data_IF_662991663096
#
_entry.id   IF_662991663096
#
_cell.length_a   1.000
_cell.length_b   1.000
_cell.length_c   1.000
_cell.angle_alpha   90.00
_cell.angle_beta   90.00
_cell.angle_gamma   90.00
#
_symmetry.space_group_name_H-M   'P 1'
#
loop_
_entity.id
_entity.type
_entity.pdbx_description
1 polymer ?
#
# COMPACT_ATOMS: atom_id res chain seq x y z
N UNK A 1 -38.58 -2.56 -18.71
CA UNK A 1 -37.40 -3.11 -17.79
C UNK A 1 -37.06 -1.84 -17.07
N UNK A 2 -37.27 -1.77 -15.57
CA UNK A 2 -36.66 -0.87 -14.67
C UNK A 2 -35.09 -1.09 -14.33
N UNK A 3 -34.88 0.00 -14.55
CA UNK A 3 -33.23 -0.02 -14.39
C UNK A 3 -32.81 0.50 -12.89
N UNK A 4 -32.76 -0.74 -12.25
CA UNK A 4 -32.08 -0.74 -11.16
C UNK A 4 -30.68 -0.70 -10.69
N UNK A 5 -30.04 0.70 -10.22
CA UNK A 5 -28.98 1.57 -9.93
C UNK A 5 -28.19 0.61 -9.16
N UNK A 6 -29.18 0.07 -8.13
CA UNK A 6 -28.81 -0.70 -6.97
C UNK A 6 -28.05 -1.46 -7.19
N UNK A 7 -28.44 -2.65 -8.10
CA UNK A 7 -27.94 -4.13 -8.85
C UNK A 7 -26.51 -4.06 -9.57
N UNK A 8 -26.40 -2.87 -9.98
CA UNK A 8 -25.32 -2.07 -10.88
C UNK A 8 -24.06 -2.18 -9.87
N UNK A 9 -23.89 -1.90 -8.50
CA UNK A 9 -22.93 -1.92 -8.07
C UNK A 9 -22.66 -2.88 -7.39
N UNK A 10 -22.39 -4.04 -8.11
CA UNK A 10 -21.56 -5.86 -7.28
C UNK A 10 -19.73 -4.87 -7.02
N UNK A 11 -19.83 -5.34 -6.03
CA UNK A 11 -18.23 -5.10 -5.71
C UNK A 11 -17.66 -6.07 -6.22
N UNK A 12 -17.43 -6.87 -7.49
CA UNK A 12 -16.72 -8.33 -7.98
C UNK A 12 -15.91 -7.19 -9.34
N UNK A 13 -16.60 -6.90 -10.06
CA UNK A 13 -16.46 -5.78 -11.23
C UNK A 13 -15.90 -4.91 -10.58
N UNK A 14 -15.86 -4.14 -10.00
CA UNK A 14 -15.01 -2.94 -9.71
C UNK A 14 -13.46 -3.91 -8.94
N UNK A 15 -13.64 -4.44 -8.23
CA UNK A 15 -12.55 -5.06 -8.12
C UNK A 15 -11.36 -5.91 -9.07
N UNK A 16 -11.93 -6.56 -9.78
CA UNK A 16 -11.84 -7.10 -11.06
C UNK A 16 -11.03 -5.68 -11.90
N UNK A 17 -11.57 -4.83 -12.08
CA UNK A 17 -11.23 -4.02 -12.95
C UNK A 17 -9.56 -2.59 -12.29
N UNK A 18 -10.12 -2.77 -10.96
CA UNK A 18 -8.89 -2.52 -10.34
C UNK A 18 -7.71 -3.07 -10.38
N UNK A 19 -7.88 -4.23 -10.49
CA UNK A 19 -6.19 -5.25 -10.73
C UNK A 19 -6.18 -5.28 -11.97
N UNK A 20 -6.84 -5.14 -13.66
CA UNK A 20 -6.62 -4.97 -14.65
C UNK A 20 -5.80 -3.57 -14.54
N UNK A 21 -6.40 -2.48 -14.05
CA UNK A 21 -5.49 -1.49 -14.30
C UNK A 21 -4.36 -0.95 -13.22
N UNK A 22 -4.03 -2.02 -12.29
CA UNK A 22 -3.01 -2.15 -11.49
C UNK A 22 -1.79 -2.83 -12.52
N UNK A 23 -2.12 -3.88 -13.05
CA UNK A 23 -1.74 -4.83 -14.14
C UNK A 23 -0.94 -3.71 -15.81
N UNK A 24 -2.00 -3.06 -15.87
CA UNK A 24 -2.24 -1.59 -16.96
C UNK A 24 -0.22 -0.88 -16.48
N UNK A 25 -0.93 -0.37 -15.29
CA UNK A 25 0.15 0.60 -14.59
C UNK A 25 1.53 -0.11 -14.76
N UNK A 26 1.84 -1.11 -13.92
CA UNK A 26 2.70 -1.90 -14.15
C UNK A 26 3.72 -2.17 -15.62
N UNK A 27 2.44 -2.11 -16.36
CA UNK A 27 3.09 -2.96 -17.85
C UNK A 27 3.68 -1.03 -18.68
N UNK A 28 2.95 -0.24 -18.28
CA UNK A 28 3.19 1.33 -19.09
C UNK A 28 4.29 2.20 -17.83
N UNK A 29 4.72 1.47 -16.81
CA UNK A 29 5.51 2.16 -15.72
C UNK A 29 6.88 2.93 -16.84
N UNK A 30 7.59 1.46 -17.87
CA UNK A 30 8.32 1.82 -18.64
C UNK A 30 8.42 2.53 -19.69
N UNK A 31 7.29 2.69 -20.10
CA UNK A 31 6.97 3.16 -21.45
C UNK A 31 6.46 4.74 -20.97
N UNK A 32 5.44 4.81 -20.49
CA UNK A 32 4.74 6.29 -19.78
C UNK A 32 4.44 6.37 -18.62
N UNK A 33 5.36 7.14 -18.13
CA UNK A 33 4.72 7.62 -16.19
C UNK A 33 3.36 8.22 -16.16
N UNK A 34 3.35 9.05 -16.79
CA UNK A 34 1.68 9.82 -16.77
C UNK A 34 0.66 8.60 -16.95
N UNK A 35 0.67 7.75 -17.93
CA UNK A 35 -0.29 6.88 -17.99
C UNK A 35 -0.09 5.81 -16.97
N UNK A 36 1.31 5.12 -16.54
CA UNK A 36 1.13 4.31 -15.40
C UNK A 36 0.63 5.14 -14.06
N UNK A 37 0.81 6.76 -13.65
CA UNK A 37 -0.32 7.23 -12.61
C UNK A 37 -1.40 7.45 -12.76
N UNK A 38 -1.82 7.39 -14.29
CA UNK A 38 -3.37 7.66 -14.49
C UNK A 38 -3.65 5.96 -13.98
N UNK A 39 -3.03 5.32 -14.59
CA UNK A 39 -3.56 3.68 -14.27
C UNK A 39 -3.42 3.51 -12.79
N UNK A 40 -2.91 4.32 -12.09
CA UNK A 40 -2.60 3.54 -10.54
C UNK A 40 -3.65 4.15 -9.63
N UNK A 41 -3.73 5.55 -10.39
CA UNK A 41 -5.02 6.10 -9.70
C UNK A 41 -6.55 5.50 -10.05
N UNK A 42 -7.01 5.14 -11.30
CA UNK A 42 -7.95 4.30 -11.64
C UNK A 42 -8.02 2.85 -10.72
N UNK A 43 -7.18 2.32 -10.68
CA UNK A 43 -6.67 1.19 -9.72
C UNK A 43 -7.38 1.64 -8.30
N UNK A 44 -6.40 2.36 -7.59
CA UNK A 44 -7.14 2.86 -6.38
C UNK A 44 -8.75 3.07 -6.52
N UNK A 45 -9.00 4.46 -6.85
CA UNK A 45 -10.39 4.43 -6.64
C UNK A 45 -11.35 3.64 -6.82
N UNK A 46 -11.14 2.43 -8.03
CA UNK A 46 -12.07 1.21 -8.21
C UNK A 46 -11.60 0.43 -6.84
N UNK A 47 -10.78 -0.10 -6.57
CA UNK A 47 -10.57 -0.87 -5.29
C UNK A 47 -11.25 -0.21 -4.26
N UNK A 48 -10.89 0.77 -4.08
CA UNK A 48 -11.60 1.46 -2.65
C UNK A 48 -13.23 1.71 -3.08
N UNK A 49 -13.46 1.84 -3.61
CA UNK A 49 -15.59 1.75 -4.29
C UNK A 49 -15.75 0.39 -4.02
N UNK A 50 -15.44 -0.40 -4.55
CA UNK A 50 -15.36 -2.04 -4.50
C UNK A 50 -15.34 -2.52 -2.74
N UNK A 51 -14.42 -2.44 -2.39
CA UNK A 51 -13.88 -3.31 -1.26
C UNK A 51 -15.11 -1.96 -0.09
N UNK A 52 -15.40 -0.80 -0.48
CA UNK A 52 -16.37 0.12 0.72
C UNK A 52 -17.77 -0.59 0.20
N UNK A 53 -18.27 -1.03 -0.43
CA UNK A 53 -19.17 -1.70 -1.21
C UNK A 53 -18.97 -3.12 -0.56
N UNK A 54 -17.99 -4.14 -0.80
CA UNK A 54 -18.17 -5.45 -0.17
C UNK A 54 -18.39 -5.40 1.77
N UNK A 55 -17.36 -4.09 2.17
CA UNK A 55 -17.23 -4.04 3.41
C UNK A 55 -19.08 -3.70 4.17
N UNK A 56 -19.34 -2.39 3.72
CA UNK A 56 -21.23 -1.77 3.89
C UNK A 56 -21.79 -3.21 3.18
N UNK A 57 -21.55 -4.06 2.68
CA UNK A 57 -22.62 -5.40 2.53
C UNK A 57 -22.55 -6.43 3.66
N UNK A 58 -21.11 -6.86 3.78
CA UNK A 58 -20.44 -7.78 4.64
C UNK A 58 -20.84 -7.35 6.41
N UNK A 59 -20.62 -5.76 7.18
CA UNK A 59 -19.85 -5.24 8.09
C UNK A 59 -20.91 -4.18 8.39
N UNK A 60 -21.47 -3.67 7.73
CA UNK A 60 -21.95 -2.44 7.62
C UNK A 60 -21.84 -1.71 7.84
N UNK A 61 -22.28 -0.10 8.00
CA UNK A 61 -21.76 1.48 7.88
C UNK A 61 -20.58 1.56 9.07
N UNK A 62 -19.85 0.96 10.32
CA UNK A 62 -19.27 1.40 10.97
C UNK A 62 -18.36 0.80 10.83
N UNK A 63 -18.34 -0.67 9.81
CA UNK A 63 -16.81 -0.74 9.53
C UNK A 63 -16.67 0.12 8.17
N UNK A 64 -17.54 0.49 7.37
CA UNK A 64 -17.01 1.21 6.52
C UNK A 64 -16.19 2.59 6.95
N UNK A 65 -16.64 3.16 8.09
CA UNK A 65 -15.87 4.35 8.87
C UNK A 65 -14.40 4.22 8.46
N UNK A 66 -14.22 3.45 9.56
CA UNK A 66 -12.69 2.80 10.03
C UNK A 66 -12.05 2.18 8.71
N UNK A 67 -12.64 1.69 7.57
CA UNK A 67 -11.99 1.33 6.57
C UNK A 67 -11.58 2.34 5.55
N UNK A 68 -12.25 3.42 5.54
CA UNK A 68 -12.13 5.21 5.26
C UNK A 68 -11.57 5.57 6.05
N UNK A 69 -11.42 5.96 7.33
CA UNK A 69 -10.05 6.31 7.74
C UNK A 69 -8.90 5.52 7.50
N UNK A 70 -8.35 4.15 7.82
CA UNK A 70 -7.65 3.50 7.23
C UNK A 70 -6.67 4.07 5.82
N UNK A 71 -7.81 4.12 5.12
CA UNK A 71 -7.91 4.65 3.52
C UNK A 71 -7.08 5.93 3.23
N UNK A 72 -7.57 6.84 4.45
CA UNK A 72 -7.09 8.38 4.59
C UNK A 72 -5.88 8.49 5.12
N UNK A 73 -5.52 7.57 6.23
CA UNK A 73 -3.93 7.72 6.54
C UNK A 73 -3.08 6.95 5.75
N UNK A 74 -3.50 6.02 5.01
CA UNK A 74 -2.50 5.33 3.87
C UNK A 74 -2.56 6.54 2.91
N UNK A 75 -3.36 7.10 2.11
CA UNK A 75 -3.09 8.10 1.41
C UNK A 75 -1.92 9.56 1.85
N UNK A 76 -2.51 9.87 3.35
CA UNK A 76 -1.25 10.69 3.82
C UNK A 76 0.20 10.36 4.03
N UNK A 77 0.31 8.77 4.05
CA UNK A 77 1.35 8.34 4.35
C UNK A 77 2.55 8.08 2.93
N UNK A 78 1.29 7.63 1.82
CA UNK A 78 2.07 7.88 0.52
C UNK A 78 1.96 9.22 0.50
N UNK A 79 1.64 10.33 0.80
CA UNK A 79 1.81 11.91 -0.06
C UNK A 79 3.62 12.12 1.05
N UNK A 80 4.10 11.24 2.22
CA UNK A 80 4.72 11.80 3.22
C UNK A 80 6.33 10.94 2.11
N UNK A 81 6.10 9.67 1.96
CA UNK A 81 6.81 9.34 1.50
C UNK A 81 7.29 9.46 -0.05
N UNK A 82 6.32 9.62 -1.03
CA UNK A 82 6.39 10.24 -2.07
C UNK A 82 7.61 12.05 -1.97
N UNK A 83 6.78 12.71 -1.31
CA UNK A 83 7.76 13.70 -0.90
C UNK A 83 9.28 14.04 -0.93
N UNK A 84 9.42 12.77 0.53
CA UNK A 84 10.58 12.90 0.72
C UNK A 84 11.63 12.19 -0.41
N UNK A 85 11.10 11.27 -1.36
CA UNK A 85 11.51 10.58 -2.45
C UNK A 85 11.65 11.25 -3.25
N UNK A 86 10.67 12.26 -3.78
CA UNK A 86 10.54 13.35 -4.54
C UNK A 86 12.46 14.06 -4.33
N UNK A 87 11.86 14.60 -3.30
CA UNK A 87 13.10 15.70 -2.51
C UNK A 87 14.86 14.57 -2.80
N UNK A 88 15.20 13.94 -2.36
CA UNK A 88 16.03 12.46 -2.09
C UNK A 88 16.56 12.72 -3.48
N UNK A 89 15.57 12.30 -4.76
CA UNK A 89 15.97 12.24 -6.03
C UNK A 89 16.28 13.33 -6.71
N UNK A 90 15.27 14.84 -6.37
CA UNK A 90 16.05 16.05 -7.06
C UNK A 90 16.93 16.51 -6.50
N UNK A 91 17.47 16.37 -4.81
CA UNK A 91 18.77 16.57 -4.21
C UNK A 91 19.85 15.83 -4.82
N UNK A 92 19.85 14.10 -4.63
CA UNK A 92 20.93 13.22 -4.75
C UNK A 92 20.75 13.31 -6.73
N UNK A 93 20.54 12.92 -7.05
CA UNK A 93 20.29 12.48 -8.87
C UNK A 93 20.16 14.00 -9.45
N UNK A 94 19.58 14.84 -9.30
CA UNK A 94 19.46 16.01 -10.14
C UNK A 94 20.29 16.64 -9.76
N UNK A 95 20.67 17.07 -8.41
CA UNK A 95 21.27 17.80 -7.64
C UNK A 95 20.86 19.59 -7.87
N UNK A 96 19.49 19.65 -7.22
CA UNK A 96 18.75 21.15 -7.96
C UNK A 96 18.65 21.45 -6.26
N UNK A 97 18.59 20.66 -5.33
CA UNK A 97 18.42 21.59 -3.72
C UNK A 97 19.92 20.85 -3.25
N UNK A 98 20.24 21.69 -2.03
CA UNK A 98 21.07 21.16 -1.39
C UNK A 98 20.89 19.88 -0.39
N UNK A 99 21.82 18.84 -0.74
CA UNK A 99 21.80 17.86 0.43
C UNK A 99 23.17 17.74 1.22
N UNK A 100 22.56 17.74 2.53
CA UNK A 100 23.74 17.67 3.47
C UNK A 100 23.46 17.04 4.70
N UNK A 101 23.69 16.60 5.98
CA UNK A 101 23.54 15.86 7.28
C UNK A 101 21.92 16.22 7.58
N UNK A 102 21.44 17.33 7.73
CA UNK A 102 20.22 18.03 8.41
C UNK A 102 19.20 17.53 6.84
N UNK A 103 19.21 17.73 5.81
CA UNK A 103 18.43 17.77 4.58
C UNK A 103 18.17 15.79 4.53
N UNK A 104 19.16 15.01 4.75
CA UNK A 104 19.46 13.28 4.96
C UNK A 104 18.57 13.16 6.30
N UNK A 105 18.38 13.56 7.16
CA UNK A 105 17.49 13.75 8.68
C UNK A 105 16.17 13.94 8.45
N UNK A 106 16.12 14.98 7.97
CA UNK A 106 14.47 15.36 7.73
C UNK A 106 14.09 14.49 6.70
N UNK A 107 14.80 14.43 5.78
CA UNK A 107 13.77 13.36 4.65
C UNK A 107 14.02 11.69 5.02
N UNK A 108 14.66 11.35 6.27
CA UNK A 108 14.56 9.92 6.23
C UNK A 108 13.35 9.77 8.06
N UNK A 109 13.19 11.04 8.96
CA UNK A 109 12.13 11.34 9.66
C UNK A 109 10.94 11.50 8.68
N UNK A 110 10.48 12.43 7.65
CA UNK A 110 9.62 12.38 7.16
C UNK A 110 9.34 10.64 6.52
N UNK A 111 10.22 9.46 5.80
CA UNK A 111 9.78 8.50 5.32
C UNK A 111 9.14 7.74 6.76
N UNK A 112 9.85 8.03 7.53
CA UNK A 112 9.71 6.78 8.85
C UNK A 112 8.48 6.85 9.37
N UNK A 113 7.94 8.24 9.60
CA UNK A 113 7.21 9.24 9.99
C UNK A 113 5.83 8.39 9.18
N UNK A 114 6.00 8.60 7.86
CA UNK A 114 5.03 7.98 6.52
C UNK A 114 5.28 6.44 6.51
N UNK A 115 6.02 6.04 7.09
CA UNK A 115 5.84 4.03 7.20
C UNK A 115 5.26 3.84 8.71
N UNK A 116 5.44 4.82 9.42
CA UNK A 116 4.68 4.16 10.82
C UNK A 116 3.07 4.46 10.24
N UNK A 117 2.54 5.42 9.72
CA UNK A 117 1.55 5.67 9.57
C UNK A 117 1.02 4.85 8.94
N UNK A 118 1.35 4.11 7.66
CA UNK A 118 1.42 3.40 6.97
C UNK A 118 0.91 2.32 7.82
N UNK A 119 1.83 1.51 8.55
CA UNK A 119 2.03 0.46 9.80
C UNK A 119 0.47 0.42 10.05
N UNK A 120 0.28 1.23 10.89
CA UNK A 120 -1.19 1.80 11.42
C UNK A 120 -2.19 1.38 10.51
N UNK A 121 -2.22 2.32 9.64
CA UNK A 121 -3.32 2.60 8.19
C UNK A 121 -3.77 1.24 8.39
N UNK A 122 -2.74 0.08 8.04
CA UNK A 122 -2.58 -1.61 7.58
C UNK A 122 -3.25 -1.94 8.86
N UNK A 123 -2.79 -1.75 9.48
CA UNK A 123 -4.12 -2.37 10.96
C UNK A 123 -4.92 -2.28 10.98
N UNK A 124 -5.50 -0.97 11.06
CA UNK A 124 -7.00 -0.64 10.98
C UNK A 124 -7.91 -1.36 9.96
N UNK A 125 -7.51 -1.06 8.84
CA UNK A 125 -8.09 -2.06 7.65
C UNK A 125 -7.75 -3.05 7.63
N UNK A 126 -6.87 -3.93 8.13
CA UNK A 126 -6.97 -5.34 8.47
C UNK A 126 -7.79 -5.41 9.17
N UNK A 127 -7.78 -5.01 10.38
CA UNK A 127 -8.76 -5.50 11.70
C UNK A 127 -10.21 -5.41 11.33
N UNK A 128 -10.80 -4.60 10.20
CA UNK A 128 -12.31 -4.63 9.31
C UNK A 128 -12.20 -5.69 8.82
N UNK A 129 -11.13 -6.24 7.84
CA UNK A 129 -10.99 -6.64 6.55
C UNK A 129 -11.18 -8.51 6.82
N UNK A 130 -10.47 -8.65 8.27
CA UNK A 130 -10.26 -9.74 8.76
C UNK A 130 -11.02 -10.60 8.89
N UNK A 131 -12.66 -10.20 9.53
CA UNK A 131 -14.03 -10.77 9.11
C UNK A 131 -14.65 -11.22 8.28
N UNK A 132 -14.14 -11.12 6.80
CA UNK A 132 -14.44 -11.51 5.36
C UNK A 132 -13.58 -12.70 5.49
N UNK A 133 -14.23 -14.33 5.24
CA UNK A 133 -13.54 -15.42 5.43
C UNK A 133 -13.03 -14.89 3.90
N UNK A 134 -11.78 -15.73 3.56
CA UNK A 134 -11.10 -15.89 2.15
C UNK A 134 -10.13 -14.98 1.78
N UNK A 135 -10.19 -13.53 3.16
CA UNK A 135 -9.27 -12.63 2.80
C UNK A 135 -8.09 -12.39 3.88
N UNK A 136 -7.81 -13.82 4.95
CA UNK A 136 -7.23 -13.32 5.75
C UNK A 136 -5.66 -13.78 5.59
N UNK A 137 -5.45 -14.44 4.45
CA UNK A 137 -4.05 -15.09 3.96
C UNK A 137 -3.68 -13.89 2.99
N UNK A 138 -4.33 -13.18 2.66
CA UNK A 138 -3.96 -11.98 1.77
C UNK A 138 -3.28 -10.79 2.89
N UNK A 139 -4.34 -10.88 3.89
CA UNK A 139 -3.95 -9.28 5.14
C UNK A 139 -3.13 -9.76 6.04
N UNK A 140 -2.60 -11.14 5.94
CA UNK A 140 -1.61 -11.61 6.86
C UNK A 140 0.08 -11.19 5.69
N UNK A 141 -0.23 -11.27 5.01
CA UNK A 141 0.85 -10.92 3.55
C UNK A 141 1.08 -9.39 4.03
N UNK A 142 -0.10 -8.56 3.68
CA UNK A 142 -0.25 -7.53 3.50
C UNK A 142 0.39 -6.36 5.10
N UNK A 143 0.20 -7.32 5.99
CA UNK A 143 0.39 -6.98 7.57
C UNK A 143 1.76 -7.32 7.50
N UNK A 144 2.64 -8.20 7.37
CA UNK A 144 4.42 -8.90 7.31
C UNK A 144 5.06 -7.23 6.51
N UNK A 145 4.08 -7.39 5.25
CA UNK A 145 4.54 -6.44 4.28
C UNK A 145 4.85 -5.08 4.61
N UNK A 146 3.59 -4.64 5.63
CA UNK A 146 3.81 -3.04 5.94
C UNK A 146 5.48 -2.80 6.98
N UNK A 147 5.18 -4.18 7.84
CA UNK A 147 6.29 -4.61 8.73
C UNK A 147 7.54 -4.31 8.40
N UNK A 148 7.58 -4.79 6.82
CA UNK A 148 8.94 -4.48 6.15
C UNK A 148 8.68 -3.48 5.78
N UNK A 149 8.16 -2.62 5.16
CA UNK A 149 8.28 -1.15 4.59
C UNK A 149 9.24 -0.46 5.96
N UNK A 150 8.12 -0.68 6.97
CA UNK A 150 8.65 0.65 8.43
C UNK A 150 10.12 -0.20 8.55
N UNK A 151 10.54 -1.40 8.49
CA UNK A 151 11.76 -1.54 8.99
C UNK A 151 12.60 -1.16 7.65
N UNK A 152 12.33 -1.00 6.47
CA UNK A 152 13.24 -0.24 5.27
C UNK A 152 13.91 0.90 5.96
N UNK A 153 12.28 1.71 6.16
CA UNK A 153 12.35 3.26 6.29
C UNK A 153 13.10 3.60 7.76
N UNK A 154 13.33 2.58 8.29
CA UNK A 154 14.43 2.83 10.02
C UNK A 154 15.66 2.47 9.50
N UNK A 155 16.10 1.81 7.91
CA UNK A 155 17.56 1.62 7.62
C UNK A 155 18.14 3.05 8.04
N UNK A 156 18.22 3.86 7.75
CA UNK A 156 19.11 5.15 7.53
C UNK A 156 19.21 5.91 9.25
N UNK A 157 18.35 5.07 10.22
CA UNK A 157 18.83 5.59 11.52
C UNK A 157 19.63 4.27 12.26
N UNK A 158 19.74 3.21 11.63
CA UNK A 158 20.61 1.69 12.47
C UNK A 158 21.63 2.46 12.75
N UNK A 159 22.47 2.79 11.77
CA UNK A 159 23.85 3.06 12.20
C UNK A 159 23.92 4.53 13.36
N UNK A 160 23.09 5.23 13.30
CA UNK A 160 22.78 5.92 14.74
C UNK A 160 23.05 6.02 15.43
N UNK A 161 21.69 4.91 16.06
CA UNK A 161 21.04 4.03 16.76
C UNK A 161 22.42 2.74 17.32
N UNK A 162 23.06 2.26 16.68
CA UNK A 162 24.23 1.68 16.40
C UNK A 162 25.31 2.59 16.47
N UNK A 163 25.83 2.85 17.93
CA UNK A 163 27.35 3.54 18.55
C UNK A 163 28.44 2.77 17.66
N UNK A 164 28.69 2.51 16.96
CA UNK A 164 29.96 1.94 15.45
C UNK A 164 29.97 1.88 14.51
N UNK A 165 30.96 1.88 14.02
CA UNK A 165 31.45 2.25 12.74
C UNK A 165 31.53 0.32 12.49
N UNK A 166 30.95 -0.19 12.89
CA UNK A 166 30.96 -2.04 12.86
C UNK A 166 29.69 -2.29 11.91
N UNK A 167 28.43 -1.90 12.32
CA UNK A 167 27.18 -2.14 11.72
C UNK A 167 26.80 -2.16 10.65
N UNK A 168 27.36 -0.88 9.69
CA UNK A 168 27.29 -0.42 8.35
C UNK A 168 27.29 -1.45 7.04
N UNK A 169 27.99 -2.14 7.37
CA UNK A 169 28.02 -3.90 6.53
C UNK A 169 26.87 -4.50 6.75
N UNK A 170 26.36 -5.49 8.22
CA UNK A 170 25.82 -5.88 8.47
C UNK A 170 23.94 -5.45 7.94
N UNK A 171 24.00 -4.10 8.34
CA UNK A 171 22.57 -3.13 7.69
C UNK A 171 22.69 -3.08 6.15
N UNK A 172 23.62 -2.86 4.93
CA UNK A 172 23.67 -2.92 3.56
C UNK A 172 23.39 -5.02 3.35
N UNK A 173 23.86 -5.47 4.03
CA UNK A 173 23.43 -7.32 3.88
C UNK A 173 21.75 -7.98 4.14
N UNK A 174 21.54 -6.70 5.31
CA UNK A 174 20.35 -6.81 5.71
C UNK A 174 19.15 -6.08 5.14
N UNK A 175 19.42 -5.12 4.25
CA UNK A 175 18.86 -4.18 3.29
C UNK A 175 18.30 -5.22 2.03
N UNK A 176 19.48 -6.03 1.28
CA UNK A 176 18.47 -6.81 0.36
C UNK A 176 17.53 -8.05 0.23
N UNK A 177 17.32 -8.74 1.59
CA UNK A 177 16.46 -9.42 1.63
C UNK A 177 15.19 -9.32 2.01
N UNK A 178 15.44 -7.44 3.01
CA UNK A 178 14.45 -7.00 3.19
C UNK A 178 13.43 -6.28 1.69
N UNK A 179 14.33 -5.61 0.90
CA UNK A 179 13.81 -4.80 0.03
C UNK A 179 13.68 -6.48 -0.87
N UNK A 180 13.93 -7.44 -1.24
CA UNK A 180 13.21 -9.12 -2.06
C UNK A 180 11.93 -9.11 -1.30
N UNK A 181 11.91 -9.40 0.19
CA UNK A 181 10.83 -9.97 0.71
C UNK A 181 9.61 -8.84 0.40
N UNK A 182 9.81 -7.81 0.72
CA UNK A 182 8.49 -6.77 0.09
C UNK A 182 8.08 -7.11 -0.87
N UNK A 183 8.84 -7.36 -1.92
CA UNK A 183 8.17 -7.58 -3.32
C UNK A 183 7.26 -9.11 -3.37
N UNK A 184 8.32 -9.95 -3.01
CA UNK A 184 7.57 -11.55 -2.72
C UNK A 184 6.22 -11.66 -1.80
N UNK A 185 5.74 -10.88 -0.88
CA UNK A 185 5.33 -10.85 0.20
C UNK A 185 4.20 -9.68 -0.39
N UNK A 186 4.32 -9.11 -1.26
CA UNK A 186 3.22 -8.29 -2.45
C UNK A 186 2.57 -9.18 -3.16
N UNK A 187 3.30 -10.30 -4.21
CA UNK A 187 3.05 -10.70 -4.89
C UNK A 187 2.27 -11.89 -4.21
N UNK A 188 2.82 -12.42 -3.31
CA UNK A 188 2.00 -13.77 -2.47
C UNK A 188 0.33 -13.15 -2.10
N UNK A 189 0.41 -11.96 -1.51
CA UNK A 189 -0.65 -11.50 -1.22
C UNK A 189 -1.39 -11.00 -1.88
N UNK A 190 -1.12 -11.01 -3.11
CA UNK A 190 -2.35 -10.31 -4.61
C UNK A 190 -2.75 -11.52 -4.63
N UNK A 191 -1.48 -12.91 -5.13
CA UNK A 191 -2.43 -14.07 -5.05
C UNK A 191 -3.65 -14.51 -4.63
N UNK A 192 -3.41 -14.69 -3.09
CA UNK A 192 -4.43 -15.34 -2.54
C UNK A 192 -5.57 -14.12 -2.17
N UNK A 193 -5.24 -12.86 -2.76
CA UNK A 193 -6.44 -11.83 -3.20
C UNK A 193 -7.11 -12.04 -4.69
N UNK A 194 -6.60 -12.65 -5.36
CA UNK A 194 -6.60 -12.75 -6.77
C UNK A 194 -7.99 -14.08 -6.32
N UNK A 195 -7.44 -15.10 -5.87
CA UNK A 195 -8.08 -16.23 -5.47
C UNK A 195 -9.53 -16.44 -4.81
N UNK A 196 -9.10 -14.72 -3.78
CA UNK A 196 -10.72 -14.68 -2.96
C UNK A 196 -11.41 -13.83 -4.38
N UNK A 197 -11.05 -13.09 -4.71
CA UNK A 197 -11.82 -12.54 -5.84
C UNK A 197 -12.56 -13.42 -6.69
N UNK A 198 -11.91 -14.66 -7.37
CA UNK A 198 -11.97 -15.48 -8.14
C UNK A 198 -13.25 -17.17 -7.42
N UNK A 199 -13.27 -17.04 -6.37
CA UNK A 199 -13.80 -18.02 -5.20
C UNK A 199 -14.92 -16.82 -4.66
N UNK A 200 -14.98 -15.67 -4.23
CA UNK A 200 -16.32 -14.87 -3.71
C UNK A 200 -17.78 -15.16 -3.81
N UNK A 201 -18.39 -15.83 -3.69
CA UNK A 201 -20.02 -15.66 -3.63
C UNK A 201 -20.33 -13.98 -3.17
N UNK A 202 -20.69 -13.56 -4.95
CA UNK A 202 -21.66 -12.46 -4.67
C UNK A 202 -22.48 -12.52 -3.37
N UNK A 203 -22.33 -11.15 -2.54
CA UNK A 203 -23.70 -11.32 -1.62
C UNK A 203 -24.83 -10.58 -2.40
N UNK A 204 -25.78 -11.70 -2.77
CA UNK A 204 -27.33 -11.23 -2.93
C UNK A 204 -27.28 -10.98 -1.50
N UNK A 205 -28.33 -9.75 -1.64
CA UNK A 205 -29.24 -9.27 -0.47
C UNK A 205 -30.06 -10.18 0.19
N UNK A 206 -29.90 -10.77 1.52
CA UNK A 206 -30.86 -11.00 2.03
C UNK A 206 -31.44 -9.46 2.32
#
# INVERSE_FOLDING_TARGET
MEFDPEKLIRPRPFLILAELFLLSAAALASKSYNASIACLGASTVLYYIGMTELVSRRLGRWAVKRFTIAYLLRALSWVLMLASAFYTYSAVVKNIFPFGPPEFVITSVVALVGAGINYLAVGIRNSVLWKIKGLKMSLWMSRLNSIVLFLMAAIPFLPALAKAGEVTWLLAVLAAPILGSFTVLAIVGKIFYIHFLLTMECPEKR
#
